data_IF_666814448397
#
_entry.id   IF_666814448397
#
_cell.length_a   1.000
_cell.length_b   1.000
_cell.length_c   1.000
_cell.angle_alpha   90.00
_cell.angle_beta   90.00
_cell.angle_gamma   90.00
#
_symmetry.space_group_name_H-M   'P 1'
#
loop_
_entity.id
_entity.type
_entity.pdbx_description
1 polymer ?
#
# COMPACT_ATOMS: atom_id res chain seq x y z
N UNK A 1 -23.20 -16.19 -23.81
CA UNK A 1 -22.55 -15.04 -24.35
C UNK A 1 -21.43 -14.47 -23.57
N UNK A 2 -20.10 -14.47 -23.90
CA UNK A 2 -19.15 -14.38 -23.12
C UNK A 2 -18.29 -13.32 -24.34
N UNK A 3 -17.75 -11.85 -23.66
CA UNK A 3 -17.34 -10.83 -24.12
C UNK A 3 -15.57 -11.10 -22.97
N UNK A 4 -14.39 -11.22 -24.09
CA UNK A 4 -13.13 -11.18 -23.41
C UNK A 4 -12.63 -9.45 -22.95
N UNK A 5 -13.15 -8.65 -24.15
CA UNK A 5 -12.39 -7.92 -24.21
C UNK A 5 -13.52 -6.56 -24.74
N UNK A 6 -14.10 -5.78 -24.08
CA UNK A 6 -15.15 -4.66 -24.61
C UNK A 6 -14.04 -2.85 -24.67
N UNK A 7 -13.99 -2.15 -26.11
CA UNK A 7 -13.30 -0.84 -25.93
C UNK A 7 -14.66 0.05 -25.95
N UNK A 8 -14.76 0.82 -25.06
CA UNK A 8 -15.64 1.71 -25.23
C UNK A 8 -15.32 3.19 -25.62
N UNK A 9 -15.04 4.00 -26.96
CA UNK A 9 -14.83 4.70 -27.31
C UNK A 9 -15.64 6.40 -26.84
N UNK A 10 -16.63 6.17 -26.38
CA UNK A 10 -17.79 7.37 -25.74
C UNK A 10 -17.81 6.75 -24.67
N UNK A 11 -19.16 7.73 -23.99
CA UNK A 11 -19.64 7.40 -23.20
C UNK A 11 -20.23 6.14 -22.83
N UNK A 12 -19.89 5.30 -21.51
CA UNK A 12 -20.57 3.87 -21.07
C UNK A 12 -21.82 3.87 -20.59
N UNK A 13 -22.90 4.06 -21.30
CA UNK A 13 -24.26 4.06 -20.43
C UNK A 13 -24.69 2.28 -20.11
N UNK A 14 -24.56 2.18 -18.61
CA UNK A 14 -25.29 1.15 -17.97
C UNK A 14 -26.70 1.50 -17.14
N UNK A 15 -27.40 0.82 -18.32
CA UNK A 15 -28.67 0.42 -17.97
C UNK A 15 -29.19 -0.08 -16.28
N UNK A 16 -28.14 -1.11 -15.87
CA UNK A 16 -28.40 -1.97 -15.04
C UNK A 16 -27.12 -1.64 -14.19
N UNK A 17 -27.24 -2.75 -12.53
CA UNK A 17 -25.95 -2.67 -11.86
C UNK A 17 -24.73 -2.70 -12.59
N UNK A 18 -23.89 -1.97 -12.73
CA UNK A 18 -22.71 -1.98 -12.96
C UNK A 18 -21.65 -2.78 -11.55
N UNK A 19 -21.26 -4.06 -11.63
CA UNK A 19 -21.11 -4.69 -10.79
C UNK A 19 -19.14 -4.74 -10.91
N UNK A 20 -18.34 -3.54 -10.24
CA UNK A 20 -17.29 -3.25 -11.13
C UNK A 20 -16.71 -4.59 -9.69
N UNK A 21 -15.67 -5.61 -10.25
CA UNK A 21 -14.83 -6.35 -9.76
C UNK A 21 -13.91 -5.92 -8.92
N UNK A 22 -13.71 -5.53 -7.74
CA UNK A 22 -12.94 -4.65 -7.08
C UNK A 22 -11.74 -5.54 -6.94
N UNK A 23 -10.99 -5.15 -7.63
CA UNK A 23 -9.59 -6.28 -7.13
C UNK A 23 -9.32 -7.11 -5.90
N UNK A 24 -9.40 -7.87 -5.48
CA UNK A 24 -9.68 -8.63 -4.61
C UNK A 24 -8.52 -8.60 -4.01
N UNK A 25 -8.21 -8.74 -2.44
CA UNK A 25 -8.00 -9.35 -1.63
C UNK A 25 -6.81 -10.49 -2.22
N UNK A 26 -5.43 -10.09 -2.18
CA UNK A 26 -4.58 -10.88 -2.16
C UNK A 26 -3.09 -11.22 -1.17
N UNK A 27 -3.12 -12.38 -0.92
CA UNK A 27 -1.59 -12.24 -0.02
C UNK A 27 -0.06 -12.64 -1.07
N UNK A 28 1.00 -12.10 -0.53
CA UNK A 28 2.15 -12.04 -1.02
C UNK A 28 3.40 -12.53 -0.35
N UNK A 29 3.95 -13.20 -0.92
CA UNK A 29 4.69 -13.65 -0.67
C UNK A 29 6.21 -12.75 -0.55
N UNK A 30 7.25 -13.01 0.43
CA UNK A 30 8.13 -12.47 1.05
C UNK A 30 9.02 -11.70 -0.18
N UNK A 31 9.85 -10.57 -0.80
CA UNK A 31 9.83 -10.29 -2.00
C UNK A 31 9.53 -9.92 -3.30
N UNK A 32 8.17 -9.91 -2.43
CA UNK A 32 7.55 -9.60 -3.91
C UNK A 32 7.63 -8.42 -4.53
N UNK A 33 7.41 -7.79 -5.77
CA UNK A 33 7.28 -6.55 -6.53
C UNK A 33 5.63 -6.80 -6.75
N UNK A 34 5.11 -5.59 -6.44
CA UNK A 34 3.87 -5.77 -6.77
C UNK A 34 3.85 -4.98 -8.64
N UNK A 35 2.54 -5.32 -9.73
CA UNK A 35 2.80 -4.65 -10.50
C UNK A 35 1.42 -3.68 -10.71
N UNK A 36 1.39 -2.56 -11.85
CA UNK A 36 0.75 -1.34 -11.52
C UNK A 36 -1.07 -1.84 -11.98
N UNK A 37 -1.08 -3.51 -12.60
CA UNK A 37 -1.81 -3.83 -13.13
C UNK A 37 -2.97 -4.29 -11.83
N UNK A 38 -2.09 -4.29 -10.55
CA UNK A 38 -2.90 -4.75 -9.28
C UNK A 38 -3.63 -3.19 -8.65
N UNK A 39 -3.16 -2.33 -9.21
CA UNK A 39 -3.58 -0.94 -8.41
C UNK A 39 -5.32 -1.38 -8.41
N UNK A 40 -5.59 -1.03 -7.15
CA UNK A 40 -6.54 -1.27 -6.21
C UNK A 40 -6.96 -2.17 -5.08
N UNK A 41 -5.98 -2.83 -5.23
CA UNK A 41 -5.91 -4.46 -4.42
C UNK A 41 -5.76 -4.18 -3.17
N UNK A 42 -6.29 -4.95 -1.95
CA UNK A 42 -6.01 -4.84 -0.53
C UNK A 42 -5.28 -6.13 -0.62
N UNK A 43 -3.98 -5.93 -0.01
CA UNK A 43 -2.76 -7.02 0.23
C UNK A 43 -2.73 -7.46 1.64
N UNK A 44 -2.89 -8.61 1.73
CA UNK A 44 -3.33 -9.53 3.33
C UNK A 44 -1.78 -9.73 3.28
N UNK A 45 -1.06 -9.34 4.27
CA UNK A 45 0.22 -9.41 4.62
C UNK A 45 0.40 -10.68 6.06
N UNK A 46 0.96 -11.69 6.10
CA UNK A 46 1.10 -12.33 7.22
C UNK A 46 2.24 -13.25 7.15
N UNK A 47 3.59 -12.48 6.76
CA UNK A 47 4.60 -13.24 7.22
C UNK A 47 5.02 -12.28 7.77
N UNK A 48 5.73 -12.54 8.82
CA UNK A 48 7.19 -11.92 9.48
C UNK A 48 8.28 -11.49 9.03
N UNK A 49 8.31 -10.38 8.69
CA UNK A 49 9.58 -9.68 8.28
C UNK A 49 9.86 -9.85 6.88
N UNK A 50 8.08 -9.96 6.34
CA UNK A 50 8.33 -9.99 5.10
C UNK A 50 8.57 -8.43 4.63
N UNK A 51 9.12 -8.33 2.83
CA UNK A 51 9.39 -7.23 2.13
C UNK A 51 8.19 -7.46 1.20
N UNK A 52 7.56 -5.98 0.61
CA UNK A 52 6.61 -6.20 -0.11
C UNK A 52 7.41 -4.59 -0.96
N UNK A 53 7.59 -5.03 -2.39
CA UNK A 53 8.19 -3.54 -2.99
C UNK A 53 6.71 -3.57 -4.09
N UNK A 54 6.84 -1.71 -3.65
CA UNK A 54 5.78 -0.96 -4.46
C UNK A 54 6.23 -0.85 -6.16
N UNK A 55 5.41 -0.82 -7.06
CA UNK A 55 6.06 -0.87 -8.35
C UNK A 55 6.54 0.89 -8.50
N UNK A 56 7.39 1.17 -9.60
CA UNK A 56 7.98 1.93 -10.04
C UNK A 56 6.34 3.68 -9.65
N UNK A 57 6.23 4.34 -9.54
CA UNK A 57 5.27 5.11 -9.40
C UNK A 57 4.65 5.66 -10.73
N UNK A 58 3.53 5.63 -10.54
CA UNK A 58 2.45 6.21 -11.54
C UNK A 58 1.25 6.57 -11.24
N UNK A 59 0.72 7.97 -11.67
CA UNK A 59 -0.12 8.88 -11.11
C UNK A 59 -1.99 7.91 -10.99
N UNK A 60 -1.86 7.98 -9.67
CA UNK A 60 -3.36 7.48 -9.39
C UNK A 60 -3.27 5.76 -9.14
N UNK A 61 -2.04 5.15 -8.97
CA UNK A 61 -1.63 3.56 -8.49
C UNK A 61 -1.96 3.80 -6.75
N UNK A 62 -2.81 2.50 -6.20
CA UNK A 62 -3.28 2.93 -4.96
C UNK A 62 -3.29 1.55 -4.63
N UNK A 63 -2.21 1.08 -3.26
CA UNK A 63 -2.54 -0.21 -2.67
C UNK A 63 -2.85 -0.11 -1.27
N UNK A 64 -3.73 -0.57 -0.70
CA UNK A 64 -3.79 -1.24 0.48
C UNK A 64 -3.48 -2.27 1.39
N UNK A 65 -2.21 -2.35 2.29
CA UNK A 65 -1.93 -3.33 2.77
C UNK A 65 -2.38 -3.23 4.15
N UNK A 66 -2.78 -4.36 4.61
CA UNK A 66 -3.64 -5.25 6.05
C UNK A 66 -2.61 -6.01 6.55
N UNK A 67 -2.03 -5.89 7.69
CA UNK A 67 -1.32 -6.95 8.35
C UNK A 67 -3.02 -8.17 8.92
N UNK A 68 -2.53 -9.24 8.68
CA UNK A 68 -3.28 -10.53 8.80
C UNK A 68 -2.29 -11.71 9.33
N UNK A 69 -1.24 -11.02 9.85
CA UNK A 69 -0.31 -12.53 10.18
C UNK A 69 0.10 -11.94 12.20
N UNK A 70 0.40 -12.73 13.47
CA UNK A 70 0.88 -12.56 14.34
C UNK A 70 0.90 -11.60 14.90
N UNK A 71 -0.09 -10.76 16.11
CA UNK A 71 0.34 -9.89 16.19
C UNK A 71 2.10 -10.13 17.25
N UNK A 72 2.75 -8.42 16.99
CA UNK A 72 4.28 -8.12 17.76
C UNK A 72 5.21 -8.72 16.52
N UNK A 73 4.29 -9.08 15.10
CA UNK A 73 5.56 -9.11 13.98
C UNK A 73 5.39 -7.87 13.08
N UNK A 74 6.52 -8.30 12.26
CA UNK A 74 6.76 -7.17 11.28
C UNK A 74 6.61 -7.54 9.86
N UNK A 75 6.47 -6.19 9.02
CA UNK A 75 6.80 -6.14 7.32
C UNK A 75 7.04 -4.94 6.82
N UNK A 76 8.06 -4.72 5.66
CA UNK A 76 8.40 -3.83 5.17
C UNK A 76 7.74 -3.44 3.52
N UNK A 77 7.20 -2.34 3.50
CA UNK A 77 6.68 -1.71 2.63
C UNK A 77 8.23 -0.86 1.74
N UNK A 78 8.83 -2.01 0.71
CA UNK A 78 9.76 -0.81 -0.10
C UNK A 78 9.15 -0.11 -1.17
N UNK A 79 9.59 1.31 -1.36
CA UNK A 79 9.79 1.83 -2.87
C UNK A 79 10.26 1.33 -4.18
N UNK A 80 9.95 1.63 -5.10
CA UNK A 80 10.95 1.28 -5.95
C UNK A 80 12.33 2.24 -6.01
N UNK A 81 13.20 1.39 -6.26
CA UNK A 81 14.39 2.48 -6.14
C UNK A 81 14.63 4.10 -5.59
N UNK A 82 14.36 4.61 -6.71
CA UNK A 82 14.48 6.14 -6.50
C UNK A 82 13.38 7.09 -6.03
N UNK A 83 12.02 6.28 -5.89
CA UNK A 83 10.60 6.81 -5.06
C UNK A 83 10.78 6.76 -3.19
N UNK A 84 9.82 7.43 -2.87
CA UNK A 84 9.99 8.31 -1.72
C UNK A 84 8.17 7.28 -1.45
N UNK A 85 7.98 7.44 -0.06
CA UNK A 85 7.17 7.10 0.69
C UNK A 85 6.70 9.01 1.51
N UNK A 86 6.04 9.07 1.83
CA UNK A 86 5.83 10.26 1.97
C UNK A 86 4.35 10.62 2.61
N UNK A 87 4.50 11.16 4.12
CA UNK A 87 3.14 11.15 4.90
C UNK A 87 3.13 11.23 6.11
N UNK A 88 2.41 11.44 7.08
CA UNK A 88 2.57 11.51 8.36
C UNK A 88 1.29 10.35 9.04
N UNK A 89 1.84 9.42 10.04
CA UNK A 89 1.16 8.56 10.53
C UNK A 89 1.02 8.76 12.09
N UNK A 90 0.15 8.70 12.92
CA UNK A 90 -0.56 8.62 13.75
C UNK A 90 -0.10 6.94 14.64
N UNK A 91 0.44 7.21 15.38
CA UNK A 91 1.28 5.97 16.18
C UNK A 91 0.25 5.95 17.22
N UNK A 92 -0.98 4.78 17.13
CA UNK A 92 -1.67 4.54 18.11
C UNK A 92 -0.95 3.55 19.40
N UNK A 93 0.37 3.01 19.52
CA UNK A 93 0.85 2.39 20.34
C UNK A 93 0.93 3.56 21.54
N UNK A 94 1.44 4.65 21.38
CA UNK A 94 1.97 5.50 22.52
C UNK A 94 1.36 6.79 22.42
N UNK A 95 0.18 7.13 21.23
CA UNK A 95 -0.39 8.20 20.71
C UNK A 95 0.25 9.32 20.46
N UNK A 96 1.57 9.46 19.62
CA UNK A 96 2.14 10.39 19.16
C UNK A 96 2.02 9.67 17.81
N UNK A 97 1.74 11.35 17.17
CA UNK A 97 2.15 11.34 15.22
C UNK A 97 3.46 11.07 15.29
N UNK A 98 3.88 10.70 14.49
CA UNK A 98 4.98 10.53 13.57
C UNK A 98 4.54 11.35 12.58
N UNK A 99 5.14 12.32 12.58
CA UNK A 99 5.22 13.76 12.01
C UNK A 99 6.65 13.37 10.67
N UNK A 100 6.55 13.84 9.41
CA UNK A 100 7.32 13.81 8.37
C UNK A 100 8.69 14.07 9.09
N UNK A 101 8.98 14.68 10.29
CA UNK A 101 10.43 15.06 10.79
C UNK A 101 10.95 13.28 11.28
N UNK A 102 10.33 12.08 10.91
CA UNK A 102 11.02 10.84 10.90
C UNK A 102 12.37 10.56 10.02
N UNK A 103 13.49 10.24 10.40
CA UNK A 103 14.45 10.17 9.36
C UNK A 103 14.14 9.34 7.88
N UNK A 104 12.95 8.22 7.61
CA UNK A 104 12.62 7.89 6.36
C UNK A 104 11.77 8.55 5.70
N UNK A 105 10.79 9.56 5.59
CA UNK A 105 9.85 9.81 5.45
C UNK A 105 10.27 11.29 3.85
N UNK A 106 9.91 10.83 2.82
CA UNK A 106 10.49 11.55 1.65
C UNK A 106 11.89 11.53 1.48
N UNK A 107 12.78 10.32 1.78
CA UNK A 107 13.87 10.04 1.74
C UNK A 107 13.76 8.77 0.48
N UNK A 108 14.33 8.97 -0.60
CA UNK A 108 14.53 8.18 -1.65
C UNK A 108 15.40 6.79 -0.94
N UNK A 109 14.25 5.23 -1.45
CA UNK A 109 14.81 4.34 -0.90
C UNK A 109 14.29 4.04 0.20
N UNK A 110 13.41 4.59 0.89
CA UNK A 110 13.48 4.42 2.46
C UNK A 110 11.78 3.39 2.63
N UNK A 111 12.06 2.37 3.90
CA UNK A 111 10.64 1.53 3.57
C UNK A 111 9.88 1.89 4.87
N UNK A 112 8.38 1.79 4.55
CA UNK A 112 7.56 1.88 5.60
C UNK A 112 7.62 0.92 6.05
N UNK A 113 7.58 0.43 7.32
CA UNK A 113 8.08 -0.44 8.17
C UNK A 113 6.54 -0.80 9.31
N UNK A 114 6.01 -1.94 9.25
CA UNK A 114 5.12 -2.59 10.54
C UNK A 114 6.00 -2.62 11.86
N UNK A 115 5.43 -2.35 12.69
CA UNK A 115 6.98 -2.57 13.71
C UNK A 115 5.87 -3.19 14.91
N UNK A 116 7.04 -3.52 15.96
CA UNK A 116 6.86 -5.03 16.85
C UNK A 116 5.53 -4.17 17.43
N UNK A 117 5.12 -3.23 17.81
CA UNK A 117 4.06 -3.14 18.34
C UNK A 117 2.73 -3.53 17.03
N UNK A 118 2.68 -3.96 16.24
CA UNK A 118 1.57 -4.30 15.71
C UNK A 118 0.41 -5.25 16.01
N UNK A 119 -0.80 -4.84 15.36
CA UNK A 119 -1.95 -5.76 15.80
C UNK A 119 -3.05 -6.28 14.56
N UNK A 120 -3.12 -7.49 14.58
CA UNK A 120 -4.21 -7.89 13.46
C UNK A 120 -5.14 -6.85 12.77
N UNK A 121 -5.27 -6.44 11.49
CA UNK A 121 -5.84 -5.48 11.07
C UNK A 121 -5.36 -4.08 10.71
N UNK A 122 -3.95 -4.07 11.70
CA UNK A 122 -3.05 -2.92 11.45
C UNK A 122 -3.01 -2.20 10.04
N UNK A 123 -3.56 -1.28 9.33
CA UNK A 123 -3.25 -0.97 7.89
C UNK A 123 -2.75 0.49 7.44
N UNK A 124 -2.58 0.43 6.11
CA UNK A 124 -1.92 1.13 5.70
C UNK A 124 -2.36 1.77 3.85
N UNK A 125 -2.98 2.68 3.23
CA UNK A 125 -3.12 3.02 2.07
C UNK A 125 -2.27 4.32 1.70
N UNK A 126 -1.52 3.49 0.50
CA UNK A 126 -0.71 4.36 -0.55
C UNK A 126 -1.06 4.67 -1.49
N UNK A 127 -0.96 6.03 -1.94
CA UNK A 127 -1.52 6.41 -3.49
C UNK A 127 -0.14 7.06 -4.07
N UNK A 128 0.15 6.27 -5.22
CA UNK A 128 1.36 7.33 -6.08
C UNK A 128 0.63 8.42 -6.97
N UNK A 129 1.77 9.23 -7.03
CA UNK A 129 1.60 10.39 -7.45
C UNK A 129 2.63 10.48 -9.45
N UNK A 130 2.95 9.73 -9.51
CA UNK A 130 4.03 9.32 -10.79
C UNK A 130 5.03 10.18 -11.37
N UNK A 131 5.27 10.88 -10.46
CA UNK A 131 6.70 11.97 -9.95
C UNK A 131 7.59 11.43 -8.81
N UNK A 132 7.30 11.83 -7.62
CA UNK A 132 8.30 11.56 -6.46
C UNK A 132 7.73 10.09 -5.63
N UNK A 133 6.68 9.61 -5.96
CA UNK A 133 6.69 8.24 -5.31
C UNK A 133 5.23 8.12 -5.02
N UNK A 134 5.33 7.81 -3.39
CA UNK A 134 4.03 7.78 -3.10
C UNK A 134 3.35 8.37 -1.19
N UNK A 135 2.23 8.58 -1.57
CA UNK A 135 1.65 9.26 -0.08
C UNK A 135 0.94 8.35 0.54
N UNK A 136 0.99 8.37 1.86
CA UNK A 136 0.46 7.80 2.65
C UNK A 136 -1.20 8.51 2.74
N UNK A 137 -2.20 8.03 2.30
CA UNK A 137 -3.46 8.64 2.37
C UNK A 137 -4.32 7.70 3.57
N UNK A 138 -4.01 7.12 4.60
CA UNK A 138 -4.40 6.22 5.40
C UNK A 138 -3.53 5.46 6.01
N UNK A 139 -3.70 5.55 7.34
CA UNK A 139 -2.57 4.63 8.05
C UNK A 139 -3.63 4.63 9.64
N UNK A 140 -3.21 3.53 9.76
CA UNK A 140 -3.56 2.81 11.23
C UNK A 140 -2.82 1.90 11.85
N UNK A 141 -2.37 1.93 13.23
CA UNK A 141 -1.39 0.91 13.41
C UNK A 141 0.07 1.47 13.75
N UNK A 142 1.02 0.31 14.18
CA UNK A 142 2.20 0.86 14.76
C UNK A 142 2.77 0.63 13.38
N UNK A 143 2.96 2.02 12.78
CA UNK A 143 3.82 1.88 11.48
C UNK A 143 5.25 2.68 11.98
N UNK A 144 6.11 2.96 11.61
CA UNK A 144 7.65 3.37 11.57
C UNK A 144 8.11 3.81 9.93
N UNK A 145 8.88 4.54 9.70
CA UNK A 145 10.15 4.70 8.38
C UNK A 145 11.31 4.10 9.44
N UNK A 146 11.41 3.48 8.08
CA UNK A 146 13.50 3.14 8.41
C UNK A 146 14.08 4.20 8.64
N UNK A 147 15.04 3.82 9.30
CA UNK A 147 16.17 5.01 10.08
C UNK A 147 17.23 5.04 8.71
#
# INVERSE_FOLDING_TARGET
HTISETTVNDNLNVTGALMYNSKIVSTKSDGTTLAASESGSVILQSTNSATITLPATVAGLRYTFVWAGTAGQTFNISPNSSDRIMGSILDVADGNIVTAASSGVGVDNKDLQLDSGSQVGDRVTLVADGNNGWYIEQALGSWAFES
#
